data_IF_119658049498
#
_entry.id   IF_119658049498
#
_cell.length_a   1.000
_cell.length_b   1.000
_cell.length_c   1.000
_cell.angle_alpha   90.00
_cell.angle_beta   90.00
_cell.angle_gamma   90.00
#
_symmetry.space_group_name_H-M   'P 1'
#
loop_
_entity.id
_entity.type
_entity.pdbx_description
1 polymer ?
#
# COMPACT_ATOMS: atom_id res chain seq x y z
N UNK A 1 -5.10 -11.25 13.11
CA UNK A 1 -4.38 -12.19 12.06
C UNK A 1 -3.19 -12.10 12.56
N UNK A 2 -2.02 -13.08 12.00
CA UNK A 2 -0.59 -13.21 12.23
C UNK A 2 -0.34 -12.86 10.96
N UNK A 3 1.31 -12.10 11.05
CA UNK A 3 2.08 -11.65 10.05
C UNK A 3 1.92 -12.49 9.01
N UNK A 4 2.41 -13.64 9.55
CA UNK A 4 2.87 -14.65 8.30
C UNK A 4 1.51 -15.11 7.33
N UNK A 5 0.31 -14.96 7.79
CA UNK A 5 -0.76 -15.33 7.54
C UNK A 5 -1.23 -13.92 6.49
N UNK A 6 -0.59 -12.76 6.86
CA UNK A 6 -0.99 -11.80 5.99
C UNK A 6 0.09 -11.76 4.81
N UNK A 7 1.52 -12.45 5.32
CA UNK A 7 2.42 -12.17 4.11
C UNK A 7 2.18 -12.94 2.89
N UNK A 8 1.51 -14.01 3.38
CA UNK A 8 0.79 -15.44 2.15
C UNK A 8 -0.10 -14.86 1.52
N UNK A 9 -1.09 -13.86 2.07
CA UNK A 9 -2.20 -13.39 1.57
C UNK A 9 -1.62 -12.05 -0.01
N UNK A 10 -0.22 -11.86 0.55
CA UNK A 10 0.17 -10.97 -0.44
C UNK A 10 1.22 -11.41 -1.56
N UNK A 11 0.98 -13.02 -1.62
CA UNK A 11 2.01 -13.84 -2.24
C UNK A 11 3.61 -13.71 -1.73
N UNK A 12 3.92 -13.11 -0.34
CA UNK A 12 5.09 -13.18 -0.04
C UNK A 12 5.32 -14.68 1.04
N UNK A 13 6.18 -15.29 -0.04
CA UNK A 13 6.20 -16.95 0.79
C UNK A 13 7.43 -16.51 1.75
N UNK A 14 7.25 -17.51 2.77
CA UNK A 14 7.58 -17.57 3.99
C UNK A 14 9.05 -17.34 4.39
N UNK A 15 10.07 -17.55 3.70
CA UNK A 15 11.41 -16.90 3.47
C UNK A 15 11.60 -15.69 2.93
N UNK A 16 10.98 -14.81 2.09
CA UNK A 16 10.52 -13.35 1.34
C UNK A 16 10.34 -12.95 3.22
N UNK A 17 9.55 -13.32 3.85
CA UNK A 17 8.98 -12.35 4.57
C UNK A 17 9.97 -12.97 6.14
N UNK A 18 11.03 -14.01 6.30
CA UNK A 18 11.91 -13.12 7.13
C UNK A 18 13.10 -12.66 6.45
N UNK A 19 13.44 -12.29 5.56
CA UNK A 19 14.29 -11.55 4.99
C UNK A 19 13.76 -10.35 4.96
N UNK A 20 12.57 -9.70 5.09
CA UNK A 20 11.91 -8.12 5.22
C UNK A 20 11.88 -7.90 6.84
N UNK A 21 12.83 -6.82 6.33
CA UNK A 21 12.95 -6.09 8.09
C UNK A 21 11.60 -5.35 8.98
N UNK A 22 11.40 -4.77 9.53
CA UNK A 22 9.95 -4.59 10.31
C UNK A 22 9.85 -3.16 9.68
N UNK A 23 10.52 -2.60 9.02
CA UNK A 23 10.40 -1.22 8.41
C UNK A 23 9.38 -1.60 6.79
N UNK A 24 10.16 -2.60 6.21
CA UNK A 24 9.56 -3.17 4.98
C UNK A 24 8.32 -3.50 4.87
N UNK A 25 8.16 -4.61 6.24
CA UNK A 25 7.02 -5.18 6.22
C UNK A 25 5.64 -4.40 6.93
N UNK A 26 6.04 -2.96 7.19
CA UNK A 26 4.94 -1.84 7.79
C UNK A 26 4.79 -0.81 6.57
N UNK A 27 5.67 -1.04 5.33
CA UNK A 27 5.33 -0.24 4.31
C UNK A 27 4.57 -1.46 3.52
N UNK A 28 4.80 -2.58 3.22
CA UNK A 28 3.85 -3.34 2.65
C UNK A 28 2.19 -3.43 2.89
N UNK A 29 2.21 -3.06 4.36
CA UNK A 29 0.98 -3.59 5.48
C UNK A 29 0.47 -2.55 5.62
N UNK A 30 0.81 -1.23 6.11
CA UNK A 30 0.63 0.14 6.03
C UNK A 30 -0.47 0.51 4.68
N UNK A 31 -1.67 -0.20 4.83
CA UNK A 31 -2.49 0.23 4.23
C UNK A 31 -2.72 1.58 3.82
N UNK A 32 -3.18 2.01 2.41
CA UNK A 32 -3.75 3.56 2.50
C UNK A 32 -3.69 4.39 3.28
N UNK A 33 -2.81 5.16 3.89
CA UNK A 33 -2.97 5.84 4.95
C UNK A 33 -4.07 6.12 5.01
N UNK A 34 -4.90 5.72 5.45
CA UNK A 34 -6.54 6.43 5.46
C UNK A 34 -6.73 7.77 4.55
N UNK A 35 -6.48 7.40 3.64
CA UNK A 35 -6.74 8.27 2.75
C UNK A 35 -8.42 8.62 2.55
N UNK A 36 -8.61 9.76 2.88
CA UNK A 36 -10.06 9.74 2.94
C UNK A 36 -10.34 9.64 1.20
N UNK A 37 -11.56 8.87 1.00
CA UNK A 37 -11.25 8.58 -0.54
C UNK A 37 -11.69 9.73 -1.58
N UNK A 38 -10.23 10.47 -2.81
CA UNK A 38 -10.42 11.45 -3.16
C UNK A 38 -11.48 11.97 -3.81
N UNK A 39 -12.30 13.31 -3.06
CA UNK A 39 -13.72 13.74 -3.43
C UNK A 39 -13.09 14.57 -5.06
N UNK A 40 -14.60 13.95 -6.02
CA UNK A 40 -14.77 14.55 -7.30
C UNK A 40 -14.09 15.69 -7.70
N UNK A 41 -14.08 17.10 -7.08
CA UNK A 41 -13.37 18.12 -7.00
C UNK A 41 -12.29 18.37 -6.82
N UNK A 42 -11.84 17.08 -5.94
CA UNK A 42 -10.00 16.88 -5.97
C UNK A 42 -9.60 16.15 -7.15
N UNK A 43 -10.34 15.00 -7.70
CA UNK A 43 -9.74 14.77 -8.62
C UNK A 43 -9.50 15.25 -10.20
N UNK A 44 -10.73 16.18 -9.92
CA UNK A 44 -10.32 16.87 -11.18
C UNK A 44 -9.14 17.68 -11.31
N UNK A 45 -9.16 18.50 -10.46
CA UNK A 45 -7.88 19.67 -9.91
C UNK A 45 -6.30 18.71 -9.90
N UNK A 46 -6.94 16.89 -9.78
CA UNK A 46 -5.67 16.43 -9.76
C UNK A 46 -5.54 16.34 -11.10
N UNK A 47 -6.26 16.10 -12.07
CA UNK A 47 -6.00 15.56 -13.42
C UNK A 47 -5.68 17.02 -14.32
N UNK A 48 -6.42 18.08 -14.05
CA UNK A 48 -5.93 19.60 -14.47
C UNK A 48 -4.23 19.50 -14.33
N UNK A 49 -3.79 19.26 -12.71
CA UNK A 49 -2.46 19.86 -12.16
C UNK A 49 -1.44 18.54 -13.28
N UNK A 50 -1.70 17.65 -13.56
CA UNK A 50 -0.70 16.32 -13.63
C UNK A 50 -1.42 15.96 -14.80
N UNK A 51 -1.72 16.00 -16.05
CA UNK A 51 -1.65 15.85 -17.13
C UNK A 51 -1.14 14.76 -17.66
N UNK A 52 -1.71 13.53 -17.91
CA UNK A 52 -0.80 12.25 -18.38
C UNK A 52 -0.58 12.48 -20.03
N UNK A 53 0.60 13.22 -20.28
CA UNK A 53 1.04 13.23 -21.53
C UNK A 53 1.64 11.26 -21.74
#
# INVERSE_FOLDING_TARGET
>A
MDMMQAAARMGVGPEGFWRLSLREWRMLTAGPVQAAPLGRGELERMREMWPDD
#
